data_IF_196894135062
#
_entry.id   IF_196894135062
#
_cell.length_a   1.000
_cell.length_b   1.000
_cell.length_c   1.000
_cell.angle_alpha   90.00
_cell.angle_beta   90.00
_cell.angle_gamma   90.00
#
_symmetry.space_group_name_H-M   'P 1'
#
loop_
_entity.id
_entity.type
_entity.pdbx_description
1 polymer ?
#
# COMPACT_ATOMS: atom_id res chain seq x y z
N UNK A 1 -2.82 -3.09 10.56
CA UNK A 1 -3.92 -2.07 9.29
C UNK A 1 -5.04 -3.66 8.70
N UNK A 2 -5.99 -3.15 8.71
CA UNK A 2 -6.94 -3.95 8.37
C UNK A 2 -8.54 -3.93 8.37
N UNK A 3 -10.09 -4.15 7.76
CA UNK A 3 -10.87 -3.84 8.19
C UNK A 3 -11.59 -3.83 9.16
N UNK A 4 -11.45 -4.51 10.28
CA UNK A 4 -11.89 -4.64 11.73
C UNK A 4 -11.84 -3.60 12.02
N UNK A 5 -12.98 -3.17 13.00
CA UNK A 5 -13.09 -2.43 14.20
C UNK A 5 -12.07 -3.25 15.50
N UNK A 6 -11.60 -4.29 15.19
CA UNK A 6 -11.20 -4.92 16.76
C UNK A 6 -9.52 -4.01 17.43
N UNK A 7 -9.31 -4.32 18.63
CA UNK A 7 -8.24 -3.47 19.41
C UNK A 7 -7.17 -4.09 18.24
N UNK A 8 -6.71 -5.28 18.03
CA UNK A 8 -5.06 -5.31 17.42
C UNK A 8 -4.63 -4.16 15.81
N UNK A 9 -5.92 -3.63 15.88
CA UNK A 9 -6.19 -2.57 14.29
C UNK A 9 -5.52 -0.81 14.83
N UNK A 10 -4.77 -0.70 14.39
CA UNK A 10 -4.16 0.75 14.68
C UNK A 10 -4.57 1.50 13.46
N UNK A 11 -4.85 1.30 12.02
CA UNK A 11 -5.33 2.19 11.22
C UNK A 11 -6.44 1.15 10.56
N UNK A 12 -7.86 1.76 10.50
CA UNK A 12 -9.17 0.82 10.18
C UNK A 12 -9.02 1.66 8.74
N UNK A 13 -9.23 0.44 7.21
CA UNK A 13 -10.04 0.85 6.60
C UNK A 13 -10.39 0.12 5.51
N UNK A 14 -11.61 0.79 4.97
CA UNK A 14 -12.65 0.55 3.76
C UNK A 14 -12.35 0.55 2.49
N UNK A 15 -12.99 -0.05 2.03
CA UNK A 15 -12.95 -0.06 0.37
C UNK A 15 -13.34 1.31 0.06
N UNK A 16 -12.16 1.74 -1.08
CA UNK A 16 -12.41 2.67 -1.66
C UNK A 16 -13.61 3.38 -2.90
N UNK A 17 -14.44 3.98 -2.39
CA UNK A 17 -15.79 4.40 -3.35
C UNK A 17 -15.13 5.31 -4.58
N UNK A 18 -15.02 4.74 -6.18
CA UNK A 18 -14.94 5.84 -6.77
C UNK A 18 -16.11 7.42 -6.97
N UNK A 19 -15.50 8.41 -6.60
CA UNK A 19 -15.56 9.80 -6.37
C UNK A 19 -17.09 9.83 -7.42
N UNK A 20 -17.40 9.67 -8.07
CA UNK A 20 -18.26 9.47 -9.58
C UNK A 20 -19.71 8.60 -8.70
N UNK A 21 -19.74 7.90 -7.80
CA UNK A 21 -20.16 7.05 -7.12
C UNK A 21 -20.67 7.51 -5.92
N UNK A 22 -20.44 8.56 -5.29
CA UNK A 22 -20.45 8.75 -4.04
C UNK A 22 -21.58 9.36 -3.53
N UNK A 23 -22.65 9.05 -2.78
CA UNK A 23 -24.08 8.75 -2.91
C UNK A 23 -24.62 7.86 -2.81
N UNK A 24 -24.79 6.84 -3.87
CA UNK A 24 -25.78 6.17 -4.51
C UNK A 24 -25.20 4.77 -3.86
N UNK A 25 -23.90 4.46 -4.02
CA UNK A 25 -23.28 3.44 -4.06
C UNK A 25 -22.47 3.03 -2.55
N UNK A 26 -23.42 2.11 -1.52
CA UNK A 26 -22.84 0.98 -0.46
C UNK A 26 -22.03 0.26 -0.92
N UNK A 27 -20.36 -0.25 -0.87
CA UNK A 27 -19.64 -1.18 -1.04
C UNK A 27 -20.68 -2.23 -0.04
N UNK A 28 -21.30 -3.55 -0.25
CA UNK A 28 -22.31 -4.24 0.15
C UNK A 28 -21.11 -5.72 0.43
N UNK A 29 -20.47 -5.91 -0.14
CA UNK A 29 -19.08 -7.07 0.51
C UNK A 29 -17.43 -6.35 -0.21
N UNK A 30 -17.01 -5.88 1.22
CA UNK A 30 -15.40 -5.77 1.03
C UNK A 30 -14.81 -6.59 0.47
N UNK A 31 -13.43 -6.40 0.31
CA UNK A 31 -12.54 -7.27 -0.23
C UNK A 31 -11.29 -7.24 0.26
N UNK A 32 -11.36 -6.11 1.55
CA UNK A 32 -10.13 -5.93 2.37
C UNK A 32 -10.15 -7.06 3.63
N UNK A 33 -8.89 -7.78 3.58
CA UNK A 33 -8.91 -8.31 5.01
C UNK A 33 -9.19 -7.78 6.06
N UNK A 34 -9.61 -8.43 6.97
CA UNK A 34 -9.95 -8.11 8.35
C UNK A 34 -9.06 -7.59 8.94
N UNK A 35 -7.81 -8.33 8.68
CA UNK A 35 -6.63 -7.87 9.45
C UNK A 35 -5.61 -8.10 8.18
N UNK A 36 -5.50 -7.15 7.78
CA UNK A 36 -4.43 -7.16 6.06
C UNK A 36 -3.21 -7.03 5.98
N UNK A 37 -2.66 -6.12 6.79
CA UNK A 37 -1.45 -6.46 6.80
C UNK A 37 -0.32 -5.46 8.01
N UNK A 38 0.83 -5.77 8.13
CA UNK A 38 1.80 -5.52 9.27
C UNK A 38 2.67 -4.59 7.98
N UNK A 39 2.80 -3.25 9.33
CA UNK A 39 4.10 -2.46 9.14
C UNK A 39 5.23 -2.74 10.43
N UNK A 40 6.47 -2.86 10.15
CA UNK A 40 7.05 -2.90 11.38
C UNK A 40 8.05 -1.93 11.10
N UNK A 41 7.92 -0.40 12.17
CA UNK A 41 9.04 -0.14 11.92
C UNK A 41 10.49 -0.31 12.88
N UNK A 42 11.76 0.16 12.60
CA UNK A 42 12.78 -0.04 13.30
C UNK A 42 12.63 0.95 14.49
N UNK A 43 12.66 0.72 15.40
CA UNK A 43 12.85 1.88 16.38
C UNK A 43 13.87 2.81 17.19
N UNK A 44 15.06 2.05 16.03
CA UNK A 44 16.25 2.11 16.45
C UNK A 44 16.76 3.17 15.66
N UNK A 45 16.32 2.79 14.05
CA UNK A 45 16.34 3.51 12.96
C UNK A 45 14.89 3.83 11.76
N UNK A 46 14.11 4.29 12.61
CA UNK A 46 12.60 4.95 11.81
C UNK A 46 12.63 5.26 10.60
N UNK A 47 13.50 5.14 9.58
CA UNK A 47 14.01 5.36 8.21
C UNK A 47 13.46 3.84 7.28
N UNK A 48 14.02 2.90 8.60
CA UNK A 48 13.65 1.33 8.14
C UNK A 48 12.09 1.30 8.59
N UNK A 49 11.17 0.20 7.32
CA UNK A 49 10.03 0.01 7.59
C UNK A 49 9.43 -1.10 6.98
N UNK A 50 9.08 -2.14 7.53
CA UNK A 50 8.94 -3.32 6.12
C UNK A 50 7.29 -3.98 6.59
N UNK A 51 6.95 -4.05 5.24
CA UNK A 51 5.24 -4.80 5.53
C UNK A 51 5.28 -5.92 5.15
N UNK A 52 4.48 -6.84 6.03
CA UNK A 52 4.05 -7.93 5.78
C UNK A 52 2.86 -8.34 6.13
N UNK A 53 2.25 -9.32 5.14
CA UNK A 53 1.23 -9.73 4.55
C UNK A 53 0.54 -10.42 6.45
N UNK A 54 -1.12 -9.67 6.15
CA UNK A 54 -1.72 -10.44 7.06
C UNK A 54 -1.33 -9.67 8.29
N UNK A 55 -2.34 -9.78 9.30
CA UNK A 55 -2.19 -8.83 10.59
C UNK A 55 -2.65 -9.96 11.55
N UNK A 56 -1.92 -10.02 13.15
CA UNK A 56 -3.14 -10.81 14.53
C UNK A 56 -3.83 -10.03 14.24
N UNK A 57 -5.00 -11.55 14.85
CA UNK A 57 -6.26 -11.05 14.99
C UNK A 57 -6.27 -10.74 17.53
N UNK A 58 -6.78 -10.89 17.70
CA UNK A 58 -7.00 -10.76 19.65
C UNK A 58 -6.62 -11.89 20.12
N UNK A 59 -5.96 -12.95 19.72
CA UNK A 59 -5.81 -14.40 20.05
C UNK A 59 -4.20 -14.65 19.49
N UNK A 60 -3.44 -13.03 19.11
CA UNK A 60 -2.39 -13.08 18.49
C UNK A 60 -1.95 -14.03 17.51
N UNK A 61 -3.03 -14.72 16.56
CA UNK A 61 -2.90 -15.72 15.87
C UNK A 61 -2.71 -14.90 14.35
N UNK A 62 -2.41 -15.23 13.28
CA UNK A 62 -2.58 -15.11 11.91
C UNK A 62 -3.34 -16.59 11.38
N UNK A 63 -4.38 -16.21 11.15
CA UNK A 63 -5.59 -17.17 10.70
C UNK A 63 -5.72 -17.22 8.89
N UNK A 64 -4.37 -18.02 8.11
CA UNK A 64 -4.55 -17.97 6.66
C UNK A 64 -6.22 -18.80 6.32
N UNK A 65 -6.75 -18.31 5.88
CA UNK A 65 -8.40 -19.23 5.20
C UNK A 65 -8.02 -20.68 4.27
N UNK A 66 -8.73 -21.45 4.04
CA UNK A 66 -8.65 -22.63 3.12
C UNK A 66 -7.53 -22.40 2.16
N UNK A 67 -8.36 -21.41 1.69
CA UNK A 67 -7.97 -21.29 -0.27
C UNK A 67 -6.65 -20.50 -0.03
N UNK A 68 -6.16 -19.93 0.87
CA UNK A 68 -4.84 -19.31 0.92
C UNK A 68 -3.39 -20.46 0.85
N UNK A 69 -2.87 -19.88 -0.03
CA UNK A 69 -1.52 -20.57 -0.07
C UNK A 69 -0.87 -20.90 0.71
N UNK A 70 0.12 -21.73 1.35
CA UNK A 70 0.83 -22.01 2.45
C UNK A 70 1.91 -22.99 2.13
N UNK A 71 3.43 -22.61 2.67
CA UNK A 71 4.34 -23.92 2.07
C UNK A 71 4.94 -23.85 3.39
N UNK A 72 6.24 -24.74 3.08
CA UNK A 72 7.15 -25.33 3.98
C UNK A 72 8.43 -25.35 3.68
N UNK A 73 9.26 -24.59 3.73
CA UNK A 73 10.87 -24.80 3.38
C UNK A 73 11.84 -24.36 4.91
N UNK A 74 12.85 -25.59 4.55
CA UNK A 74 13.90 -25.54 5.75
C UNK A 74 13.13 -25.62 7.16
N UNK A 75 11.84 -26.12 7.44
CA UNK A 75 11.24 -25.98 8.74
C UNK A 75 9.95 -24.65 8.96
N UNK A 76 10.41 -23.66 8.29
CA UNK A 76 9.97 -22.33 7.97
C UNK A 76 9.08 -22.35 7.38
N UNK A 77 7.47 -22.03 8.07
CA UNK A 77 6.21 -21.99 7.14
C UNK A 77 5.76 -20.48 6.84
N UNK A 78 5.49 -20.34 5.74
CA UNK A 78 5.21 -19.25 5.04
C UNK A 78 3.83 -18.94 4.40
N UNK A 79 3.61 -18.44 3.87
CA UNK A 79 2.01 -17.97 3.00
C UNK A 79 1.52 -17.11 2.40
N UNK A 80 0.94 -17.21 1.46
CA UNK A 80 -0.04 -15.60 0.85
C UNK A 80 -1.54 -15.73 1.64
N UNK A 81 -1.87 -14.54 1.91
CA UNK A 81 -3.28 -14.17 1.80
C UNK A 81 -4.00 -14.58 0.83
N UNK A 82 -5.76 -14.65 1.43
CA UNK A 82 -6.39 -15.35 0.20
C UNK A 82 -6.28 -14.27 -1.39
N UNK A 83 -6.39 -12.59 -0.91
CA UNK A 83 -6.58 -11.73 -1.78
C UNK A 83 -4.96 -11.39 -2.13
N UNK A 84 -3.98 -11.73 -1.10
CA UNK A 84 -2.64 -11.27 -1.30
C UNK A 84 -2.56 -9.14 -0.75
N UNK A 85 -1.49 -9.11 -0.49
CA UNK A 85 -0.99 -7.58 -0.10
C UNK A 85 -0.03 -7.42 -1.20
N UNK A 86 -0.43 -6.08 -2.04
CA UNK A 86 0.57 -6.02 -3.06
C UNK A 86 1.51 -4.57 -2.59
N UNK A 87 2.52 -4.46 -3.21
CA UNK A 87 3.31 -3.86 -2.94
C UNK A 87 3.72 -2.96 -4.14
N UNK A 88 3.79 -1.92 -4.94
CA UNK A 88 4.89 -1.44 -6.11
C UNK A 88 5.90 -0.08 -5.09
N UNK A 89 7.12 -0.29 -5.79
CA UNK A 89 8.01 0.96 -6.01
C UNK A 89 8.33 1.80 -6.65
N UNK A 90 7.56 3.04 -6.95
CA UNK A 90 7.85 3.77 -7.94
C UNK A 90 9.84 4.54 -7.76
N UNK A 91 10.37 4.50 -8.47
CA UNK A 91 11.46 5.32 -8.89
C UNK A 91 11.85 6.21 -9.91
N UNK A 92 12.88 6.80 -9.99
CA UNK A 92 13.24 7.34 -10.70
C UNK A 92 12.83 9.47 -10.43
N UNK A 93 12.86 10.39 -11.18
CA UNK A 93 12.56 11.75 -11.85
C UNK A 93 11.02 11.67 -12.17
N UNK A 94 9.86 12.12 -11.58
CA UNK A 94 9.03 12.52 -12.20
C UNK A 94 8.71 13.48 -12.93
N UNK A 95 9.63 15.27 -12.29
CA UNK A 95 9.38 15.73 -13.40
C UNK A 95 11.12 16.18 -13.81
N UNK A 96 10.79 15.89 -15.24
CA UNK A 96 11.92 16.49 -16.34
C UNK A 96 13.08 15.11 -16.12
N UNK A 97 12.95 13.82 -15.41
CA UNK A 97 13.26 12.96 -16.13
C UNK A 97 12.98 11.59 -16.25
N UNK A 98 13.41 10.74 -16.00
CA UNK A 98 12.73 9.40 -16.53
C UNK A 98 12.25 8.73 -15.36
N UNK A 99 11.04 8.47 -15.44
CA UNK A 99 10.15 7.97 -14.15
C UNK A 99 10.02 6.15 -14.27
N UNK A 100 10.53 5.23 -13.25
CA UNK A 100 10.38 4.04 -13.75
C UNK A 100 9.28 3.83 -12.34
N UNK A 101 7.74 3.37 -12.46
CA UNK A 101 6.43 3.04 -12.18
C UNK A 101 6.92 2.24 -10.86
N UNK A 102 8.01 1.01 -11.28
CA UNK A 102 8.31 0.16 -10.68
C UNK A 102 6.94 -0.93 -10.75
N UNK A 103 6.93 -2.54 -10.49
CA UNK A 103 6.33 -3.21 -10.78
C UNK A 103 5.57 -3.92 -9.31
N UNK A 104 4.14 -4.35 -9.74
CA UNK A 104 3.44 -4.62 -8.51
C UNK A 104 3.94 -6.49 -7.89
N UNK A 105 3.96 -6.49 -6.85
CA UNK A 105 5.42 -7.80 -6.31
C UNK A 105 3.82 -7.79 -5.09
N UNK A 106 4.11 -9.32 -5.01
CA UNK A 106 2.74 -9.59 -3.99
C UNK A 106 3.71 -9.86 -2.75
N UNK A 107 3.64 -9.68 -1.01
CA UNK A 107 4.34 -9.69 0.13
C UNK A 107 3.81 -11.35 0.79
N UNK A 108 4.34 -11.74 1.13
CA UNK A 108 4.21 -12.80 2.31
C UNK A 108 3.89 -12.25 3.44
N UNK A 109 3.38 -13.47 4.26
CA UNK A 109 3.23 -13.62 5.56
C UNK A 109 4.80 -13.80 6.54
N UNK A 110 5.48 -14.07 6.15
CA UNK A 110 7.19 -13.95 6.64
C UNK A 110 8.08 -13.15 6.39
N UNK A 111 7.17 -12.24 4.94
CA UNK A 111 7.72 -10.90 4.08
C UNK A 111 8.76 -10.99 3.21
N UNK A 112 8.63 -12.27 2.36
CA UNK A 112 9.01 -12.74 0.84
C UNK A 112 8.67 -11.83 0.06
N UNK A 113 8.95 -11.55 -0.82
CA UNK A 113 8.69 -10.94 -2.01
C UNK A 113 8.67 -12.00 -3.04
N UNK A 114 7.42 -11.71 -4.24
CA UNK A 114 6.81 -12.54 -5.05
C UNK A 114 6.51 -12.03 -5.99
N UNK A 115 6.25 -11.99 -7.46
CA UNK A 115 5.44 -11.74 -8.58
C UNK A 115 3.96 -11.96 -8.18
N UNK A 116 3.62 -11.44 -9.17
CA UNK A 116 2.43 -11.53 -9.10
C UNK A 116 1.35 -12.72 -9.36
N UNK A 117 0.53 -13.72 -9.07
CA UNK A 117 0.12 -14.42 -9.32
C UNK A 117 -0.95 -14.55 -10.70
N UNK A 118 -1.02 -15.41 -11.65
CA UNK A 118 -1.71 -14.80 -12.57
C UNK A 118 -3.24 -14.30 -12.71
N UNK A 119 -3.69 -14.50 -11.46
CA UNK A 119 -5.04 -14.06 -11.10
C UNK A 119 -5.60 -13.25 -9.76
N UNK A 120 -5.81 -12.39 -9.49
CA UNK A 120 -5.99 -11.79 -8.01
C UNK A 120 -6.67 -12.83 -7.30
N UNK A 121 -5.86 -13.40 -6.06
CA UNK A 121 -6.60 -14.56 -5.44
C UNK A 121 -6.84 -15.91 -5.83
N UNK A 122 -5.86 -16.15 -7.31
CA UNK A 122 -5.07 -17.65 -7.51
C UNK A 122 -4.52 -18.45 -6.75
N UNK A 123 -4.45 -19.34 -6.55
CA UNK A 123 -3.86 -20.41 -5.30
C UNK A 123 -2.60 -20.72 -5.61
N UNK A 124 -1.99 -20.27 -6.74
CA UNK A 124 -0.85 -20.74 -7.46
C UNK A 124 0.11 -19.08 -7.15
N UNK A 125 1.33 -19.56 -6.60
CA UNK A 125 1.96 -18.22 -6.04
C UNK A 125 2.96 -17.94 -7.10
N UNK A 126 3.17 -16.62 -7.43
CA UNK A 126 4.33 -16.47 -8.39
C UNK A 126 5.89 -17.09 -7.94
N UNK A 127 6.74 -16.49 -8.91
CA UNK A 127 8.12 -16.92 -8.06
C UNK A 127 8.73 -15.98 -7.32
N UNK A 128 9.56 -16.37 -6.41
CA UNK A 128 10.54 -15.72 -5.65
C UNK A 128 11.31 -14.14 -6.29
N UNK A 129 11.17 -13.20 -5.81
CA UNK A 129 11.78 -11.99 -6.46
C UNK A 129 13.42 -11.58 -5.35
N UNK A 130 14.47 -12.29 -5.22
CA UNK A 130 15.32 -12.15 -4.62
C UNK A 130 15.94 -10.76 -4.43
N UNK A 131 15.76 -9.99 -5.56
CA UNK A 131 16.37 -8.60 -5.57
C UNK A 131 15.42 -7.84 -5.27
N UNK A 132 14.53 -8.04 -4.67
CA UNK A 132 13.71 -6.76 -4.17
C UNK A 132 13.09 -7.07 -2.69
N UNK A 133 12.92 -6.16 -2.07
CA UNK A 133 13.06 -6.69 -0.29
C UNK A 133 11.18 -5.76 -0.26
N UNK A 134 10.76 -6.26 0.74
CA UNK A 134 9.52 -6.09 1.65
C UNK A 134 10.11 -4.36 2.36
N UNK A 135 10.91 -3.75 2.22
CA UNK A 135 11.61 -2.51 2.68
C UNK A 135 10.65 -1.37 2.07
N UNK A 136 9.59 -0.63 2.98
CA UNK A 136 8.98 0.30 2.39
C UNK A 136 9.33 1.45 1.99
N UNK A 137 9.64 1.97 0.62
CA UNK A 137 10.41 3.49 0.54
C UNK A 137 9.63 4.47 0.03
N UNK A 138 9.81 5.16 0.17
CA UNK A 138 9.16 6.70 -0.18
C UNK A 138 8.06 6.66 -1.11
N UNK A 139 7.24 6.79 -1.17
CA UNK A 139 6.70 6.82 -2.23
C UNK A 139 5.47 5.12 -2.50
N UNK A 140 6.09 4.39 -1.87
CA UNK A 140 5.43 2.51 -1.97
C UNK A 140 4.32 3.15 -1.81
N UNK A 141 3.14 2.58 -3.12
CA UNK A 141 2.07 2.03 -3.45
C UNK A 141 1.94 0.53 -2.36
N UNK A 142 0.58 0.75 -1.88
CA UNK A 142 0.54 -0.86 -1.17
C UNK A 142 -0.90 -1.02 -1.49
N UNK A 143 -1.39 -2.10 -2.14
CA UNK A 143 -3.33 -1.95 -2.42
C UNK A 143 -3.38 -3.78 -1.77
N UNK A 144 -4.42 -3.16 -0.89
CA UNK A 144 -5.13 -4.32 0.30
C UNK A 144 -6.30 -4.51 0.03
N UNK A 145 -6.50 -4.92 -1.99
CA UNK A 145 -7.59 -5.35 -2.18
C UNK A 145 -8.99 -4.82 -2.16
N UNK A 146 -9.03 -3.31 -2.39
CA UNK A 146 -10.29 -2.76 -1.86
C UNK A 146 -9.78 -1.23 -1.76
N UNK A 147 -8.73 -1.43 -1.07
CA UNK A 147 -7.46 0.66 -1.10
C UNK A 147 -6.30 0.15 -1.58
N UNK A 148 -5.96 1.44 -1.85
CA UNK A 148 -4.63 1.63 -2.30
C UNK A 148 -4.18 2.69 -1.13
N UNK A 149 -3.06 2.53 -0.46
CA UNK A 149 -2.50 3.12 0.34
C UNK A 149 -1.20 3.47 -0.37
N UNK A 150 -0.60 5.34 0.34
CA UNK A 150 0.31 5.74 -0.18
C UNK A 150 1.57 5.88 1.24
N UNK A 151 2.65 5.17 1.28
CA UNK A 151 3.34 5.31 1.97
C UNK A 151 4.30 6.08 2.30
N UNK A 152 4.41 7.33 2.86
CA UNK A 152 5.34 8.41 3.07
C UNK A 152 6.50 8.41 4.14
N UNK A 153 7.42 8.34 3.92
CA UNK A 153 8.79 8.20 5.18
C UNK A 153 8.70 10.01 5.73
N UNK A 154 8.99 10.10 7.15
CA UNK A 154 9.01 11.00 7.51
C UNK A 154 9.56 12.25 6.99
N UNK A 155 10.58 11.67 6.10
CA UNK A 155 11.43 12.68 5.85
C UNK A 155 10.77 13.20 4.18
N UNK A 156 10.40 12.52 3.42
CA UNK A 156 9.17 12.49 2.17
C UNK A 156 8.19 13.41 2.78
N UNK A 157 7.94 13.09 3.78
CA UNK A 157 6.27 13.69 4.14
C UNK A 157 7.41 15.57 4.49
N UNK A 158 7.78 15.23 5.75
CA UNK A 158 8.46 16.51 5.45
C UNK A 158 8.97 17.65 4.40
N UNK A 159 8.95 17.18 3.43
CA UNK A 159 9.51 17.90 1.63
C UNK A 159 7.78 17.81 0.71
N UNK A 160 7.04 17.35 1.29
CA UNK A 160 5.52 17.57 0.80
C UNK A 160 5.10 19.19 0.77
N UNK A 161 4.70 19.40 -0.03
CA UNK A 161 4.16 21.17 -0.66
C UNK A 161 2.94 21.45 0.22
N UNK A 162 3.26 22.69 1.17
CA UNK A 162 2.68 23.20 2.43
C UNK A 162 1.40 23.88 1.23
N UNK A 163 0.36 23.84 2.42
CA UNK A 163 -0.88 24.73 1.43
C UNK A 163 -0.81 26.00 1.31
N UNK A 164 0.76 26.72 1.53
CA UNK A 164 1.00 28.25 1.24
C UNK A 164 1.82 28.06 0.01
N UNK A 165 2.40 26.71 -0.56
CA UNK A 165 2.62 26.69 -1.73
C UNK A 165 1.86 26.27 -2.38
N UNK A 166 0.97 26.13 -2.57
CA UNK A 166 -0.69 25.62 -3.06
C UNK A 166 -0.91 26.74 -4.29
N UNK A 167 -0.50 27.83 -3.52
CA UNK A 167 -1.12 28.73 -3.99
C UNK A 167 -0.20 29.68 -5.57
N UNK A 168 -1.36 28.82 -6.53
CA UNK A 168 -0.66 29.57 -7.93
C UNK A 168 -1.15 30.98 -7.79
N UNK A 169 -0.02 32.07 -8.17
CA UNK A 169 -0.55 33.16 -7.85
C UNK A 169 -1.13 33.62 -9.60
N UNK A 170 -2.07 33.99 -9.13
CA UNK A 170 -2.93 34.57 -10.33
C UNK A 170 -2.56 35.28 -11.13
N UNK A 171 -2.74 35.42 -12.44
CA UNK A 171 -1.86 36.78 -12.89
C UNK A 171 -2.74 37.74 -12.84
N UNK A 172 -2.10 38.67 -12.11
CA UNK A 172 -2.40 39.80 -12.24
C UNK A 172 -2.99 40.14 -13.28
N UNK A 173 -4.14 40.56 -13.70
CA UNK A 173 -4.69 41.84 -14.75
C UNK A 173 -4.05 43.06 -15.20
N UNK A 174 -2.80 43.22 -15.64
CA UNK A 174 -2.57 44.14 -16.06
C UNK A 174 -4.03 45.06 -16.91
N UNK A 175 -4.38 45.70 -16.41
CA UNK A 175 -5.28 47.16 -16.23
C UNK A 175 -5.07 47.37 -17.84
N UNK A 176 -5.37 47.51 -18.83
CA UNK A 176 -5.71 48.27 -20.07
C UNK A 176 -6.28 49.16 -19.80
N UNK A 177 -5.35 50.70 -19.40
CA UNK A 177 -6.09 51.71 -19.74
C UNK A 177 -5.47 51.88 -21.39
N UNK A 178 -6.64 52.02 -22.48
CA UNK A 178 -6.30 53.07 -23.58
C UNK A 178 -7.31 54.35 -23.38
N UNK A 179 -6.48 55.12 -22.95
CA UNK A 179 -6.68 56.77 -22.94
C UNK A 179 -6.93 57.05 -24.75
N UNK A 180 -7.89 57.49 -25.63
CA UNK A 180 -8.01 58.92 -26.38
C UNK A 180 -8.82 59.44 -26.38
#
# INVERSE_FOLDING_TARGET
IGRSSDSPIDFVVMDTIPGDKTGDSKVLQSTISRFACRIIAERNNPRVARIYAAGFDNACNIFLGEKATKWQELREIDGLTTNGVLIMHPSGSFVGGEPNIGRWREVSVGGGVFKLRESRSAQQKGSVVEDETNELQDGTLIDLCGATLLWRSAEGLAKSPLTNTLVVSSPTAEDGEVEV
#
